data_IF_160381636113
#
_entry.id   IF_160381636113
#
_cell.length_a   1.000
_cell.length_b   1.000
_cell.length_c   1.000
_cell.angle_alpha   90.00
_cell.angle_beta   90.00
_cell.angle_gamma   90.00
#
_symmetry.space_group_name_H-M   'P 1'
#
loop_
_entity.id
_entity.type
_entity.pdbx_description
1 polymer ?
#
# COMPACT_ATOMS: atom_id res chain seq x y z
N UNK A 1 -8.64 17.33 -11.65
CA UNK A 1 -8.17 16.21 -11.88
C UNK A 1 -7.57 15.16 -10.77
N UNK A 2 -8.58 13.69 -10.83
CA UNK A 2 -7.61 12.68 -9.97
C UNK A 2 -6.79 12.28 -10.97
N UNK A 3 -5.34 12.10 -10.87
CA UNK A 3 -4.45 11.57 -10.93
C UNK A 3 -4.42 10.16 -10.72
N UNK A 4 -4.98 9.78 -9.63
CA UNK A 4 -4.81 8.45 -9.03
C UNK A 4 -7.08 8.08 -8.55
N UNK A 5 -7.57 7.42 -8.90
CA UNK A 5 -8.76 6.68 -8.54
C UNK A 5 -8.69 5.98 -7.46
N UNK A 6 -9.39 6.02 -6.40
CA UNK A 6 -9.44 4.90 -5.39
C UNK A 6 -9.78 3.77 -6.00
N UNK A 7 -10.30 3.26 -7.46
CA UNK A 7 -10.42 2.04 -7.65
C UNK A 7 -9.23 1.67 -7.83
N UNK A 8 -8.17 2.49 -8.49
CA UNK A 8 -7.04 2.38 -9.19
C UNK A 8 -5.86 2.25 -7.86
N UNK A 9 -5.95 2.91 -6.53
CA UNK A 9 -5.47 2.56 -5.53
C UNK A 9 -5.52 0.83 -4.75
N UNK A 10 -6.80 1.00 -4.76
CA UNK A 10 -7.46 -0.21 -4.17
C UNK A 10 -6.75 -1.93 -5.28
N UNK A 11 -6.76 -1.63 -6.60
CA UNK A 11 -6.23 -2.37 -7.30
C UNK A 11 -4.77 -2.70 -7.16
N UNK A 12 -4.04 -1.45 -7.02
CA UNK A 12 -3.10 -1.66 -6.65
C UNK A 12 -2.60 -2.70 -5.06
N UNK A 13 -2.89 -2.10 -4.96
CA UNK A 13 -2.75 -3.10 -2.82
C UNK A 13 -3.04 -4.04 -3.31
N UNK A 14 -4.11 -5.13 -4.03
CA UNK A 14 -4.35 -6.29 -4.32
C UNK A 14 -3.39 -6.88 -5.05
N UNK A 15 -3.13 -6.46 -6.04
CA UNK A 15 -2.25 -6.96 -6.86
C UNK A 15 -0.83 -6.75 -5.75
N UNK A 16 -0.28 -5.61 -5.24
CA UNK A 16 1.32 -5.88 -3.93
C UNK A 16 0.84 -6.91 -2.89
N UNK A 17 -0.51 -7.66 -2.39
CA UNK A 17 -0.86 -8.76 -2.14
C UNK A 17 -0.84 -10.08 -2.74
N UNK A 18 -0.91 -10.09 -3.77
CA UNK A 18 -1.17 -11.10 -4.44
C UNK A 18 0.50 -11.64 -4.80
N UNK A 19 1.36 -10.44 -4.96
CA UNK A 19 2.25 -10.96 -5.55
C UNK A 19 3.66 -11.13 -4.42
N UNK A 20 3.10 -10.48 -3.34
CA UNK A 20 3.89 -10.78 -1.72
C UNK A 20 3.15 -12.25 -1.33
N UNK A 21 2.03 -12.85 -1.99
CA UNK A 21 1.56 -14.26 -1.41
C UNK A 21 2.47 -15.29 -2.06
N UNK A 22 2.69 -15.10 -3.47
CA UNK A 22 3.67 -15.40 -4.64
C UNK A 22 5.11 -15.63 -4.12
N UNK A 23 5.64 -14.81 -3.54
CA UNK A 23 7.08 -14.06 -2.82
C UNK A 23 7.18 -15.06 -1.72
N UNK A 24 5.99 -14.91 -1.17
CA UNK A 24 6.54 -16.01 0.36
C UNK A 24 6.32 -14.95 1.46
N UNK A 25 6.41 -13.60 1.14
CA UNK A 25 7.07 -12.98 2.33
C UNK A 25 5.56 -12.56 3.23
N UNK A 26 6.24 -12.22 4.40
CA UNK A 26 5.71 -11.61 5.97
C UNK A 26 4.33 -10.66 5.48
N UNK A 27 3.33 -10.97 6.09
CA UNK A 27 2.09 -9.84 5.93
C UNK A 27 2.73 -8.62 5.88
N UNK A 28 1.85 -8.05 4.84
CA UNK A 28 2.10 -6.27 4.19
C UNK A 28 1.35 -5.65 5.15
N UNK A 29 2.00 -4.32 4.74
CA UNK A 29 1.28 -3.22 4.50
C UNK A 29 1.13 -2.34 3.27
N UNK A 30 0.46 -1.91 2.91
CA UNK A 30 0.91 -1.26 1.67
C UNK A 30 -0.16 0.26 1.71
N UNK A 31 0.92 1.63 1.17
CA UNK A 31 0.57 2.32 1.20
C UNK A 31 0.34 3.02 0.02
N UNK A 32 -0.69 3.86 -0.89
CA UNK A 32 -0.41 4.38 -2.05
C UNK A 32 -0.88 5.77 -1.90
N UNK A 33 0.06 6.56 -2.44
CA UNK A 33 0.00 8.29 -2.25
C UNK A 33 0.05 8.99 -3.95
N UNK A 34 -0.61 10.04 -4.01
CA UNK A 34 -0.83 10.64 -5.20
C UNK A 34 0.75 11.75 -5.63
N UNK A 35 0.72 12.34 -6.67
CA UNK A 35 1.82 12.96 -7.02
C UNK A 35 1.94 13.64 -5.90
N UNK A 36 0.89 14.22 -5.07
CA UNK A 36 1.23 15.75 -4.07
C UNK A 36 1.98 14.86 -2.36
N UNK A 37 2.20 13.28 -2.80
CA UNK A 37 2.68 12.50 -1.54
C UNK A 37 1.15 12.32 -0.45
N UNK A 38 0.02 12.45 -0.70
CA UNK A 38 -1.00 12.37 -0.10
C UNK A 38 -1.41 10.94 -0.23
N UNK A 39 -2.02 10.68 1.15
CA UNK A 39 -2.72 9.05 1.35
C UNK A 39 -4.05 9.25 0.60
N UNK A 40 -3.48 8.18 -0.41
CA UNK A 40 -5.30 7.71 -1.28
C UNK A 40 -5.80 6.47 -0.51
N UNK A 41 -4.61 5.45 -0.14
CA UNK A 41 -5.36 4.37 0.17
C UNK A 41 -4.17 3.48 1.07
N UNK A 42 -4.83 3.10 2.36
CA UNK A 42 -3.70 1.72 2.92
C UNK A 42 -4.49 0.35 3.16
N UNK A 43 -3.69 -0.10 3.21
CA UNK A 43 -4.30 -1.56 3.94
C UNK A 43 -3.45 -2.47 4.50
N UNK A 44 -3.58 -2.76 6.07
CA UNK A 44 -2.78 -3.50 6.57
C UNK A 44 -2.84 -5.46 6.48
N UNK A 45 -2.41 -6.24 6.06
CA UNK A 45 -2.98 -7.97 6.14
C UNK A 45 -3.05 -7.89 7.77
N UNK A 46 -3.41 -8.92 8.17
CA UNK A 46 -3.58 -9.92 9.48
C UNK A 46 -2.31 -10.12 9.89
N UNK A 47 -2.05 -10.08 11.02
CA UNK A 47 -0.37 -10.20 11.83
C UNK A 47 0.81 -9.28 11.34
N UNK A 48 0.56 -8.02 10.54
CA UNK A 48 1.75 -7.70 9.68
C UNK A 48 1.59 -6.73 11.10
N UNK A 49 3.22 -5.68 11.35
CA UNK A 49 3.46 -4.86 12.50
C UNK A 49 2.68 -3.68 12.67
N UNK A 50 2.25 -2.84 13.51
CA UNK A 50 1.61 -1.95 14.11
C UNK A 50 2.12 -0.49 13.18
N UNK A 51 3.71 -0.74 12.99
CA UNK A 51 4.79 0.42 12.36
C UNK A 51 4.48 0.05 10.82
N UNK A 52 3.56 -1.03 10.15
CA UNK A 52 3.47 -0.80 9.29
C UNK A 52 2.40 0.42 8.09
N UNK A 53 1.97 1.20 8.77
CA UNK A 53 1.63 2.34 8.22
C UNK A 53 2.61 3.42 8.06
N UNK A 54 3.40 3.73 8.87
CA UNK A 54 4.56 4.51 9.00
C UNK A 54 5.30 4.16 7.90
N UNK A 55 5.66 2.97 7.83
CA UNK A 55 7.32 2.67 7.37
C UNK A 55 6.72 2.33 5.84
N UNK A 56 5.50 2.21 5.31
CA UNK A 56 5.09 2.37 3.99
C UNK A 56 4.72 3.26 3.34
N UNK A 57 4.27 4.27 4.26
CA UNK A 57 3.95 5.40 3.53
C UNK A 57 5.42 6.70 3.58
N UNK A 58 6.38 6.16 4.46
CA UNK A 58 7.48 6.51 4.23
C UNK A 58 8.59 6.53 2.89
N UNK A 59 8.54 5.09 2.33
CA UNK A 59 8.68 4.59 1.57
C UNK A 59 7.96 5.24 -0.11
N UNK A 60 6.87 5.31 0.33
CA UNK A 60 5.97 5.43 -0.84
C UNK A 60 6.26 6.69 -1.56
N UNK A 61 6.74 7.82 -0.58
CA UNK A 61 6.63 9.29 -0.78
C UNK A 61 8.20 9.43 -1.14
N UNK A 62 9.40 9.22 -0.70
CA UNK A 62 10.62 8.73 -1.42
C UNK A 62 11.70 9.02 -0.32
#
# INVERSE_FOLDING_TARGET
MTALPLEKARQIIDAAFAKGSDLKLKPLGVSVLDAGGHLVAFQRQDGASFLRPQMSAGKAYG
#
